data_IF_099772384869
#
_entry.id   IF_099772384869
#
_cell.length_a   1.000
_cell.length_b   1.000
_cell.length_c   1.000
_cell.angle_alpha   90.00
_cell.angle_beta   90.00
_cell.angle_gamma   90.00
#
_symmetry.space_group_name_H-M   'P 1'
#
loop_
_entity.id
_entity.type
_entity.pdbx_description
1 polymer ?
#
# COMPACT_ATOMS: atom_id res chain seq x y z
N UNK A 1 -5.08 -16.26 -15.40
CA UNK A 1 -5.81 -15.51 -13.91
C UNK A 1 -4.38 -15.37 -12.87
N UNK A 2 -4.37 -14.11 -12.43
CA UNK A 2 -3.21 -13.96 -11.83
C UNK A 2 -3.24 -14.44 -10.22
N UNK A 3 -2.52 -14.49 -9.62
CA UNK A 3 -2.51 -14.60 -7.87
C UNK A 3 -2.29 -13.39 -7.32
N UNK A 4 -3.56 -13.03 -5.91
CA UNK A 4 -2.95 -12.34 -5.17
C UNK A 4 -2.75 -12.56 -3.75
N UNK A 5 -1.51 -12.40 -3.09
CA UNK A 5 -1.40 -12.37 -2.32
C UNK A 5 -1.04 -11.86 -0.74
N UNK A 6 -1.88 -11.99 0.35
CA UNK A 6 -1.56 -10.53 1.53
C UNK A 6 0.15 -11.15 2.46
N UNK A 7 0.71 -10.42 2.03
CA UNK A 7 1.80 -10.77 2.55
C UNK A 7 1.67 -10.50 4.13
N UNK A 8 1.33 -9.03 4.30
CA UNK A 8 0.97 -8.36 5.58
C UNK A 8 -0.17 -7.42 5.57
N UNK A 9 -1.39 -7.80 6.28
CA UNK A 9 -2.53 -7.18 6.32
C UNK A 9 -2.29 -6.06 7.03
N UNK A 10 -2.82 -5.23 6.53
CA UNK A 10 -2.84 -3.59 7.15
C UNK A 10 -3.22 -3.95 8.34
N UNK A 11 -3.18 -2.82 9.38
CA UNK A 11 -3.70 -2.24 10.79
C UNK A 11 -4.05 -1.11 11.38
N UNK A 12 -4.93 -0.67 11.21
CA UNK A 12 -5.42 1.09 11.35
C UNK A 12 -5.09 1.05 12.78
N UNK A 13 -4.26 2.06 13.23
CA UNK A 13 -4.32 2.24 14.79
C UNK A 13 -3.05 3.28 15.45
N UNK A 14 -3.76 3.96 16.36
CA UNK A 14 -2.32 4.70 16.89
C UNK A 14 -1.94 4.13 18.41
N UNK A 15 -1.03 4.40 19.12
CA UNK A 15 -0.61 4.25 20.51
C UNK A 15 -0.57 5.76 20.97
N UNK A 16 -0.27 5.81 22.09
CA UNK A 16 -0.05 7.22 23.03
C UNK A 16 1.41 7.59 22.45
N UNK A 17 1.95 7.02 21.74
CA UNK A 17 3.53 7.22 21.22
C UNK A 17 3.35 7.39 19.85
N UNK A 18 2.15 7.87 19.24
CA UNK A 18 1.96 7.59 17.16
C UNK A 18 1.59 7.13 17.02
N UNK A 19 1.25 7.03 16.00
CA UNK A 19 1.24 5.79 14.75
C UNK A 19 1.59 4.16 14.98
N UNK A 20 0.97 3.24 14.74
CA UNK A 20 1.57 2.26 14.40
C UNK A 20 2.63 1.96 13.55
N UNK A 21 1.56 2.08 12.21
CA UNK A 21 2.90 2.12 11.16
C UNK A 21 2.79 0.77 10.26
N UNK A 22 1.41 0.30 10.72
CA UNK A 22 1.71 -1.00 10.05
C UNK A 22 0.58 -1.03 8.43
N UNK A 23 1.12 -0.56 7.63
CA UNK A 23 0.60 -0.94 5.92
C UNK A 23 0.74 -2.27 5.81
N UNK A 24 -0.36 -3.04 4.62
CA UNK A 24 -0.21 -3.73 4.25
C UNK A 24 0.53 -3.98 2.92
N UNK A 25 0.90 -5.51 2.56
CA UNK A 25 1.97 -5.72 1.93
C UNK A 25 1.18 -6.89 0.79
N UNK A 26 1.21 -6.30 -0.25
CA UNK A 26 0.08 -7.11 -1.04
C UNK A 26 1.59 -7.83 -2.14
N UNK A 27 1.57 -8.84 -2.37
CA UNK A 27 2.40 -10.00 -3.53
C UNK A 27 1.42 -10.16 -4.25
N UNK A 28 1.79 -10.15 -5.79
CA UNK A 28 0.64 -10.27 -7.20
C UNK A 28 1.40 -10.88 -8.25
N UNK A 29 1.03 -12.02 -8.64
CA UNK A 29 1.76 -12.37 -9.87
C UNK A 29 0.28 -12.00 -10.72
N UNK A 30 1.12 -11.34 -11.96
CA UNK A 30 0.12 -10.84 -12.78
C UNK A 30 -0.46 -11.91 -14.23
N UNK A 31 -1.45 -11.66 -15.03
CA UNK A 31 -1.56 -12.75 -15.98
C UNK A 31 -0.66 -13.13 -16.77
N UNK A 32 0.54 -11.75 -17.12
CA UNK A 32 1.62 -12.49 -17.96
C UNK A 32 2.69 -13.35 -16.87
N UNK A 33 2.64 -13.39 -15.41
CA UNK A 33 3.32 -14.19 -14.82
C UNK A 33 4.87 -13.20 -14.19
N UNK A 34 4.23 -12.13 -14.66
CA UNK A 34 4.89 -10.82 -13.60
C UNK A 34 5.00 -10.69 -12.40
N UNK A 35 5.69 -10.83 -11.19
CA UNK A 35 5.44 -10.77 -9.78
C UNK A 35 5.54 -9.02 -9.39
N UNK A 36 4.67 -8.40 -8.44
CA UNK A 36 4.51 -7.13 -8.40
C UNK A 36 4.23 -7.14 -6.76
N UNK A 37 5.13 -6.34 -5.79
CA UNK A 37 4.96 -5.71 -4.87
C UNK A 37 4.61 -4.24 -5.02
N UNK A 38 2.97 -4.32 -4.20
CA UNK A 38 2.32 -3.30 -3.69
C UNK A 38 2.60 -2.51 -2.28
N UNK A 39 3.18 -1.67 -2.36
CA UNK A 39 3.37 -0.96 -0.56
C UNK A 39 4.84 -2.06 -0.09
N UNK A 40 5.92 -1.17 0.32
CA UNK A 40 6.92 -2.07 0.97
C UNK A 40 7.05 -2.27 2.80
N UNK A 41 6.08 -1.60 3.19
CA UNK A 41 5.69 -1.39 4.62
C UNK A 41 7.00 -0.48 5.23
N UNK A 42 6.80 -0.64 6.63
CA UNK A 42 7.32 -0.09 7.42
C UNK A 42 8.80 -0.65 7.94
N UNK A 43 9.99 0.12 8.25
CA UNK A 43 11.01 -0.37 8.44
C UNK A 43 11.69 -1.58 9.26
N UNK A 44 10.62 -1.81 10.67
CA UNK A 44 9.97 -2.74 11.55
C UNK A 44 10.19 -4.10 10.69
N UNK A 45 9.69 -4.27 9.24
CA UNK A 45 9.07 -5.01 8.95
C UNK A 45 10.51 -5.81 7.37
N UNK A 46 11.80 -4.87 7.58
CA UNK A 46 12.61 -5.46 6.66
C UNK A 46 13.16 -6.72 6.47
N UNK A 47 13.38 -7.22 7.96
CA UNK A 47 13.75 -8.53 8.07
C UNK A 47 12.62 -9.67 7.70
N UNK A 48 11.52 -9.24 7.90
CA UNK A 48 10.30 -9.91 7.74
C UNK A 48 9.55 -10.24 6.21
N UNK A 49 9.92 -9.41 5.24
CA UNK A 49 9.30 -9.22 3.99
C UNK A 49 10.44 -10.46 3.04
N UNK A 50 11.77 -10.64 3.35
CA UNK A 50 12.31 -11.74 2.81
C UNK A 50 11.98 -13.39 2.86
N UNK A 51 11.46 -13.38 4.28
CA UNK A 51 10.61 -14.67 4.59
C UNK A 51 9.39 -15.07 4.40
N UNK A 52 8.80 -13.86 4.11
CA UNK A 52 7.27 -14.06 3.68
C UNK A 52 7.44 -14.15 2.14
N UNK A 53 7.95 -13.99 1.19
CA UNK A 53 8.90 -14.11 -0.36
C UNK A 53 8.99 -15.59 -0.19
N UNK A 54 10.20 -15.83 0.91
CA UNK A 54 10.49 -17.48 1.03
C UNK A 54 9.83 -18.04 0.98
N UNK A 55 8.67 -17.93 1.64
CA UNK A 55 7.54 -19.07 2.37
C UNK A 55 6.50 -19.29 1.17
N UNK A 56 6.81 -18.24 -0.22
CA UNK A 56 6.21 -18.53 -1.53
C UNK A 56 6.78 -18.84 -2.66
N UNK A 57 8.18 -19.68 -1.93
CA UNK A 57 9.10 -19.89 -3.15
C UNK A 57 10.26 -18.60 -3.85
N UNK A 58 9.79 -17.65 -3.51
CA UNK A 58 10.30 -16.39 -4.80
C UNK A 58 11.13 -15.55 -3.26
N UNK A 59 12.38 -15.61 -4.50
CA UNK A 59 13.71 -14.25 -3.93
C UNK A 59 13.27 -12.91 -3.98
N UNK A 60 13.68 -11.85 -3.36
CA UNK A 60 13.46 -10.53 -3.02
C UNK A 60 13.88 -10.26 -4.72
N UNK A 61 15.05 -10.63 -5.52
CA UNK A 61 15.61 -10.65 -6.84
C UNK A 61 14.85 -10.97 -7.84
N UNK A 62 13.63 -11.96 -7.49
CA UNK A 62 12.78 -12.02 -8.71
C UNK A 62 11.57 -11.11 -8.35
N UNK A 63 11.30 -9.87 -7.88
CA UNK A 63 10.07 -9.43 -8.25
C UNK A 63 10.62 -8.29 -9.22
N UNK A 64 9.58 -7.97 -10.49
CA UNK A 64 9.24 -7.36 -11.54
C UNK A 64 9.02 -6.14 -11.77
N UNK A 65 7.82 -5.55 -10.50
CA UNK A 65 7.45 -4.40 -9.88
C UNK A 65 7.67 -4.34 -8.48
N UNK A 66 7.92 -3.14 -7.85
CA UNK A 66 7.63 -2.38 -6.90
C UNK A 66 6.82 -1.15 -7.12
N UNK A 67 5.25 -1.33 -6.41
CA UNK A 67 4.43 0.04 -6.80
C UNK A 67 4.51 0.59 -5.33
N UNK A 68 4.75 2.12 -5.26
CA UNK A 68 4.46 2.17 -4.23
C UNK A 68 2.86 3.01 -4.19
N UNK A 69 2.34 2.93 -2.92
CA UNK A 69 1.01 4.20 -3.38
C UNK A 69 1.27 5.43 -3.22
N UNK A 70 2.18 5.69 -2.43
CA UNK A 70 2.66 7.00 -2.08
C UNK A 70 4.37 6.68 -1.18
N UNK A 71 5.07 7.83 -0.76
CA UNK A 71 6.15 7.71 -0.07
C UNK A 71 5.55 7.92 1.80
N UNK A 72 4.99 7.70 2.60
CA UNK A 72 5.38 7.60 3.64
C UNK A 72 6.19 6.62 4.48
N UNK A 73 6.58 6.52 5.76
CA UNK A 73 7.31 5.94 6.12
C UNK A 73 7.09 4.32 5.77
N UNK A 74 6.10 3.70 6.31
CA UNK A 74 5.32 2.60 6.72
C UNK A 74 4.54 2.00 5.08
N UNK A 75 4.74 2.64 4.46
CA UNK A 75 4.54 2.07 3.08
C UNK A 75 5.77 1.82 1.90
N UNK A 76 6.64 2.57 2.32
CA UNK A 76 8.07 2.92 1.16
C UNK A 76 9.32 2.62 1.73
N UNK A 77 9.69 2.43 3.31
CA UNK A 77 10.52 2.34 3.90
C UNK A 77 11.54 1.36 3.26
N UNK A 78 11.32 0.23 2.79
CA UNK A 78 11.75 -0.98 1.82
C UNK A 78 12.08 -1.12 0.62
N UNK A 79 11.78 -0.32 -0.23
CA UNK A 79 11.94 -0.60 -1.65
C UNK A 79 12.92 -1.37 -2.48
N UNK A 80 14.23 -0.64 -1.48
CA UNK A 80 16.27 -0.93 -1.63
C UNK A 80 15.80 -2.43 -1.66
N UNK A 81 15.20 -3.06 -0.92
CA UNK A 81 15.28 -4.34 -0.80
C UNK A 81 14.75 -5.50 -2.74
N UNK A 82 14.30 -4.58 -3.17
CA UNK A 82 14.02 -5.14 -4.37
C UNK A 82 14.90 -5.08 -5.98
N UNK A 83 16.50 -5.52 -5.87
CA UNK A 83 17.26 -4.72 -6.69
C UNK A 83 17.10 -4.90 -8.19
N UNK A 84 16.41 -5.73 -8.59
CA UNK A 84 16.06 -5.86 -10.02
C UNK A 84 14.48 -5.51 -10.48
N UNK A 85 14.02 -4.50 -9.53
CA UNK A 85 12.37 -4.02 -9.52
C UNK A 85 12.83 -2.71 -10.44
N UNK A 86 11.45 -2.96 -11.45
CA UNK A 86 10.82 -2.02 -11.78
C UNK A 86 10.36 -1.10 -10.31
N UNK A 87 10.73 0.32 -10.21
CA UNK A 87 10.03 0.90 -8.97
C UNK A 87 8.73 2.36 -9.65
N UNK A 88 7.96 1.73 -9.21
CA UNK A 88 6.62 2.49 -9.65
C UNK A 88 5.89 3.64 -8.91
N UNK A 89 6.59 5.37 -9.37
CA UNK A 89 5.98 6.05 -8.05
C UNK A 89 5.35 7.64 -9.45
N UNK A 90 4.46 7.73 -8.21
CA UNK A 90 3.88 9.15 -9.04
C UNK A 90 5.12 10.35 -8.89
N UNK A 91 5.10 11.08 -10.04
CA UNK A 91 5.83 12.15 -9.91
C UNK A 91 5.59 13.46 -8.67
N UNK A 92 4.65 13.82 -8.61
CA UNK A 92 3.66 14.42 -7.64
C UNK A 92 4.39 14.27 -6.12
N UNK A 93 3.92 12.76 -5.83
CA UNK A 93 4.61 12.04 -4.81
C UNK A 93 6.39 13.01 -4.86
N UNK A 94 7.34 12.62 -5.35
CA UNK A 94 8.54 12.80 -5.53
C UNK A 94 8.65 14.23 -4.88
N UNK A 95 7.79 15.44 -5.99
CA UNK A 95 7.63 16.87 -5.68
C UNK A 95 7.15 17.00 -4.24
N UNK A 96 6.00 16.18 -3.77
CA UNK A 96 6.24 16.49 -2.04
C UNK A 96 6.86 16.09 -1.00
N UNK A 97 7.65 15.00 -1.52
CA UNK A 97 8.69 14.36 -0.55
C UNK A 97 9.72 15.23 -0.57
N UNK A 98 10.92 16.25 -1.45
CA UNK A 98 11.48 17.16 -2.04
C UNK A 98 10.80 18.58 -1.21
N UNK A 99 9.74 19.09 -1.52
CA UNK A 99 9.68 20.20 -0.58
C UNK A 99 8.58 20.45 0.46
N UNK A 100 7.97 19.35 0.72
CA UNK A 100 7.04 19.17 1.85
C UNK A 100 7.24 19.09 3.32
N UNK A 101 6.52 19.58 4.55
CA UNK A 101 6.61 19.25 5.67
C UNK A 101 6.26 17.85 6.45
N UNK A 102 5.72 17.30 5.36
CA UNK A 102 5.38 16.25 5.63
C UNK A 102 6.46 15.05 6.85
N UNK A 103 5.97 15.19 8.05
CA UNK A 103 6.80 13.98 8.92
C UNK A 103 6.62 12.86 8.44
N UNK A 104 6.12 12.20 7.86
CA UNK A 104 5.94 10.79 7.63
C UNK A 104 6.47 10.62 6.65
N UNK A 105 6.86 11.44 5.86
CA UNK A 105 7.83 11.14 4.55
C UNK A 105 9.39 10.71 5.13
N UNK A 106 9.90 9.70 4.26
CA UNK A 106 11.34 9.41 4.69
C UNK A 106 12.62 10.43 3.62
N UNK A 107 12.34 11.47 4.06
CA UNK A 107 13.28 12.10 2.74
C UNK A 107 14.79 12.05 2.78
N UNK A 108 15.02 10.92 3.90
CA UNK A 108 16.66 11.32 3.23
C UNK A 108 16.92 10.14 2.73
N UNK A 109 15.77 8.80 2.27
CA UNK A 109 15.52 8.10 1.38
C UNK A 109 15.82 8.42 -0.42
N UNK A 110 15.10 9.45 -0.03
CA UNK A 110 14.71 10.18 -1.56
C UNK A 110 15.59 10.31 -2.91
N UNK A 111 16.70 10.90 -2.41
CA UNK A 111 18.19 11.24 -3.10
C UNK A 111 18.33 9.71 -3.56
N UNK A 112 18.61 8.65 -2.79
CA UNK A 112 18.91 7.20 -3.48
C UNK A 112 17.77 6.78 -4.12
N UNK A 113 16.00 7.00 -4.10
CA UNK A 113 15.09 6.44 -4.68
C UNK A 113 14.86 7.75 -6.56
N UNK A 114 15.86 8.56 -6.01
CA UNK A 114 15.93 9.11 -7.31
C UNK A 114 17.12 8.98 -8.18
N UNK A 115 18.15 8.08 -7.48
CA UNK A 115 19.63 8.06 -7.89
C UNK A 115 19.13 6.68 -8.58
N UNK A 116 17.95 6.17 -8.62
CA UNK A 116 17.56 4.56 -8.88
C UNK A 116 17.62 4.45 -10.13
N UNK A 117 18.28 3.54 -11.32
CA UNK A 117 18.20 3.40 -12.65
C UNK A 117 16.54 2.78 -13.10
N UNK A 118 16.38 2.11 -11.83
CA UNK A 118 15.10 1.61 -12.33
C UNK A 118 13.74 2.23 -11.76
N UNK A 119 14.00 3.46 -11.88
CA UNK A 119 12.71 3.81 -11.06
C UNK A 119 11.82 4.94 -12.62
N UNK A 120 10.67 4.14 -12.27
CA UNK A 120 9.64 4.98 -13.13
C UNK A 120 8.54 5.42 -12.88
N UNK A 121 8.77 6.97 -13.20
CA UNK A 121 7.50 8.16 -12.38
C UNK A 121 6.55 8.54 -13.42
N UNK A 122 5.63 7.84 -12.81
CA UNK A 122 3.79 7.99 -13.61
C UNK A 122 3.78 9.58 -13.42
N UNK A 123 2.88 10.01 -14.66
CA UNK A 123 2.55 11.47 -14.50
C UNK A 123 1.25 11.78 -14.92
N UNK A 124 0.62 10.87 -15.81
CA UNK A 124 -0.58 10.71 -16.05
C UNK A 124 -1.60 10.67 -15.17
N UNK A 125 -3.31 10.64 -15.28
CA UNK A 125 -4.11 10.24 -14.33
C UNK A 125 -4.45 8.83 -14.47
N UNK A 126 -3.63 8.22 -15.52
CA UNK A 126 -4.00 6.95 -15.80
C UNK A 126 -2.87 6.37 -16.20
N UNK A 127 -1.99 5.11 -16.34
CA UNK A 127 -0.91 4.74 -17.13
C UNK A 127 -0.90 2.93 -16.86
N UNK A 128 -0.76 2.26 -17.57
CA UNK A 128 -0.52 0.82 -17.99
C UNK A 128 0.76 0.46 -17.64
N UNK A 129 1.01 -0.18 -16.70
CA UNK A 129 2.25 -1.11 -16.95
C UNK A 129 1.87 -2.28 -17.53
N UNK A 130 1.37 -3.30 -18.07
CA UNK A 130 0.74 -4.29 -18.85
C UNK A 130 -0.40 -4.94 -19.27
N UNK A 131 -0.84 -5.17 -20.36
CA UNK A 131 -2.00 -5.91 -19.96
C UNK A 131 -2.87 -6.24 -18.87
N UNK A 132 -4.07 -5.66 -18.60
CA UNK A 132 -5.21 -5.61 -17.03
C UNK A 132 -4.63 -5.13 -15.99
N UNK A 133 -3.11 -4.14 -16.15
CA UNK A 133 -2.72 -4.01 -14.84
C UNK A 133 -2.62 -2.42 -14.69
N UNK A 134 -3.32 -1.60 -14.49
CA UNK A 134 -3.07 -0.07 -14.19
C UNK A 134 -3.03 0.25 -12.99
N UNK A 135 -2.08 1.56 -13.03
CA UNK A 135 -1.86 2.52 -12.11
C UNK A 135 -2.62 3.93 -12.44
N UNK A 136 -3.62 4.52 -11.25
CA UNK A 136 -4.48 5.27 -11.37
C UNK A 136 -4.22 6.28 -10.50
N UNK A 137 -4.32 7.44 -10.41
CA UNK A 137 -3.46 8.68 -9.81
C UNK A 137 -4.84 8.85 -8.48
N UNK A 138 -5.13 8.84 -7.91
CA UNK A 138 -6.03 9.03 -6.82
C UNK A 138 -5.26 10.11 -5.24
N UNK A 139 -5.43 11.22 -5.62
CA UNK A 139 -4.39 12.15 -4.85
C UNK A 139 -5.82 12.37 -3.65
N UNK A 140 -5.15 13.31 -2.65
CA UNK A 140 -5.86 13.37 -0.79
C UNK A 140 -5.33 13.15 -0.01
N UNK A 141 -5.00 11.62 0.28
CA UNK A 141 -3.96 11.62 1.80
C UNK A 141 -2.62 11.91 1.06
N UNK A 142 -2.19 11.68 0.48
CA UNK A 142 -0.78 12.59 -0.42
C UNK A 142 -1.32 13.42 -1.97
N UNK A 143 -0.24 14.39 -2.35
CA UNK A 143 -0.72 14.77 -3.68
C UNK A 143 -0.33 13.69 -4.95
N UNK A 144 0.53 12.61 -4.73
CA UNK A 144 0.97 11.83 -5.31
C UNK A 144 0.12 10.57 -5.23
N UNK A 145 -1.09 10.39 -4.28
CA UNK A 145 -1.31 8.99 -3.69
C UNK A 145 -1.33 8.36 -5.26
N UNK A 146 -1.04 6.92 -5.55
CA UNK A 146 -1.70 6.05 -7.03
C UNK A 146 -2.46 4.95 -6.33
N UNK A 147 -3.23 4.29 -6.81
CA UNK A 147 -3.92 2.36 -6.76
C UNK A 147 -3.16 1.87 -8.38
N UNK A 148 -3.51 0.61 -7.41
CA UNK A 148 -3.38 -0.25 -8.70
C UNK A 148 -4.27 -1.45 -9.03
N UNK A 149 -4.74 -1.29 -10.46
CA UNK A 149 -5.86 -2.15 -10.46
C UNK A 149 -5.68 -2.96 -11.53
N UNK A 150 -6.03 -4.52 -11.08
CA UNK A 150 -6.11 -5.64 -11.99
C UNK A 150 -7.07 -6.43 -11.55
N UNK A 151 -8.03 -7.18 -12.57
CA UNK A 151 -9.43 -7.07 -13.42
C UNK A 151 -9.84 -6.32 -12.15
N UNK A 152 -11.24 -6.87 -11.09
CA UNK A 152 -11.56 -6.25 -10.41
C UNK A 152 -11.16 -6.01 -8.85
N UNK A 153 -9.77 -5.89 -8.71
CA UNK A 153 -9.05 -5.64 -7.68
C UNK A 153 -9.06 -4.38 -8.01
N UNK A 154 -8.47 -3.98 -7.08
CA UNK A 154 -8.17 -2.40 -6.49
C UNK A 154 -7.11 -2.48 -5.39
N UNK A 155 -6.02 -2.11 -5.27
CA UNK A 155 -5.34 -1.78 -4.36
C UNK A 155 -4.67 -0.19 -4.42
N UNK A 156 -5.41 -0.01 -3.13
CA UNK A 156 -5.85 1.95 -2.62
C UNK A 156 -4.31 2.39 -2.30
N UNK A 157 -3.14 1.53 -1.12
CA UNK A 157 -2.82 2.37 -0.57
C UNK A 157 -3.87 2.97 0.56
N UNK A 158 -3.24 4.44 1.33
CA UNK A 158 -3.71 5.56 2.03
C UNK A 158 -4.88 6.39 1.31
N UNK A 159 -4.92 6.21 -0.25
CA UNK A 159 -6.27 6.98 -0.66
C UNK A 159 -7.35 5.98 -0.65
N UNK A 160 -7.38 4.83 0.09
CA UNK A 160 -8.55 4.32 1.25
C UNK A 160 -8.27 3.37 1.85
N UNK A 161 -8.05 4.04 3.34
CA UNK A 161 -6.85 3.39 4.47
C UNK A 161 -7.78 2.43 4.93
N UNK A 162 -8.75 2.30 4.87
CA UNK A 162 -9.67 1.41 5.44
C UNK A 162 -10.84 1.43 5.40
N UNK A 163 -12.04 0.38 6.08
CA UNK A 163 -13.31 0.83 5.85
C UNK A 163 -14.10 2.16 6.23
N UNK A 164 -13.29 2.52 7.15
CA UNK A 164 -14.30 3.75 7.93
C UNK A 164 -13.90 4.59 6.96
N UNK A 165 -13.04 4.72 5.88
CA UNK A 165 -12.89 5.72 5.09
C UNK A 165 -14.02 5.72 3.77
N UNK A 166 -15.01 4.54 3.54
CA UNK A 166 -15.71 4.49 2.76
C UNK A 166 -17.05 4.78 3.11
N UNK A 167 -16.67 5.52 4.92
CA UNK A 167 -18.39 5.94 5.83
C UNK A 167 -18.08 7.40 5.84
N UNK A 168 -16.73 7.97 5.27
CA UNK A 168 -16.35 9.53 5.32
C UNK A 168 -15.62 10.09 6.68
N UNK A 169 -15.35 8.60 7.25
CA UNK A 169 -14.04 8.84 8.15
C UNK A 169 -12.92 9.03 8.11
N UNK A 170 -12.81 10.18 7.39
CA UNK A 170 -11.08 10.42 6.95
C UNK A 170 -10.21 10.93 8.37
N UNK A 171 -9.06 10.57 7.91
CA UNK A 171 -7.86 10.43 8.78
C UNK A 171 -6.36 10.88 8.35
N UNK A 172 -5.61 12.07 8.32
CA UNK A 172 -4.64 12.63 7.76
C UNK A 172 -4.47 12.61 6.29
N UNK A 173 -5.35 13.63 5.68
CA UNK A 173 -5.54 13.58 4.82
C UNK A 173 -4.57 15.46 4.47
N UNK A 174 -3.87 15.15 2.75
CA UNK A 174 -3.41 16.67 2.71
C UNK A 174 -4.34 16.88 1.96
N UNK A 175 -5.35 16.99 1.36
CA UNK A 175 -6.92 17.54 1.24
C UNK A 175 -7.89 16.16 1.01
N UNK A 176 -9.07 16.77 1.95
CA UNK A 176 -10.18 16.14 2.69
C UNK A 176 -11.26 15.72 0.84
N UNK A 177 -11.33 17.08 0.25
CA UNK A 177 -12.06 16.91 -0.82
C UNK A 177 -11.66 16.12 -2.31
N UNK A 178 -9.88 15.96 -2.36
CA UNK A 178 -9.75 15.09 -3.28
C UNK A 178 -9.48 13.94 -2.51
N UNK A 179 -9.38 13.90 -1.64
CA UNK A 179 -9.38 12.19 -0.79
C UNK A 179 -10.80 11.73 -0.70
N UNK A 180 -12.08 11.97 -0.51
CA UNK A 180 -13.45 11.83 -1.22
C UNK A 180 -13.84 11.73 -2.28
N UNK A 181 -13.17 12.59 -2.99
CA UNK A 181 -13.14 12.02 -4.91
C UNK A 181 -12.12 10.57 -5.17
N UNK A 182 -11.28 10.60 -4.44
CA UNK A 182 -10.60 9.39 -4.94
C UNK A 182 -11.09 7.90 -4.66
N UNK A 183 -11.85 7.94 -3.26
CA UNK A 183 -12.63 7.18 -1.98
C UNK A 183 -13.64 6.75 -3.66
N UNK A 184 -14.20 7.45 -3.87
CA UNK A 184 -15.42 7.54 -5.14
C UNK A 184 -14.65 6.82 -5.88
N UNK A 185 -13.89 7.18 -6.80
CA UNK A 185 -13.28 6.95 -7.74
C UNK A 185 -12.74 5.24 -7.68
N UNK A 186 -11.93 5.23 -6.74
CA UNK A 186 -11.63 3.86 -6.03
C UNK A 186 -12.81 2.54 -6.32
N UNK A 187 -13.45 3.02 -5.00
CA UNK A 187 -15.00 2.64 -5.30
C UNK A 187 -15.82 1.85 -5.97
N UNK A 188 -15.80 2.89 -7.54
CA UNK A 188 -16.29 2.37 -8.73
C UNK A 188 -15.13 1.95 -9.63
N UNK A 189 -13.73 0.93 -9.32
CA UNK A 189 -13.04 0.82 -10.17
C UNK A 189 -13.20 -0.89 -9.64
N UNK A 190 -13.57 -1.56 -9.19
CA UNK A 190 -13.82 -2.54 -8.90
C UNK A 190 -14.41 -3.95 -7.59
N UNK A 191 -14.83 -4.83 -7.57
CA UNK A 191 -15.30 -5.21 -6.92
C UNK A 191 -14.77 -5.84 -5.67
N UNK A 192 -13.48 -6.14 -5.51
CA UNK A 192 -12.55 -6.51 -4.37
C UNK A 192 -10.90 -5.32 -4.50
N UNK A 193 -11.56 -4.12 -2.66
CA UNK A 193 -10.57 -3.10 -2.54
C UNK A 193 -9.46 -3.93 -1.43
N UNK A 194 -7.66 -3.62 -1.69
CA UNK A 194 -7.11 -3.90 -0.86
C UNK A 194 -6.44 -2.57 -0.39
N UNK A 195 -7.18 -2.48 0.83
CA UNK A 195 -6.48 -0.77 1.14
C UNK A 195 -4.99 -0.92 1.91
N UNK A 196 -4.51 0.29 2.36
CA UNK A 196 -3.39 0.20 3.11
C UNK A 196 -3.11 -0.13 4.48
N UNK A 197 -4.79 -0.11 5.45
CA UNK A 197 -4.32 -0.48 6.70
C UNK A 197 -5.46 -1.01 7.27
N UNK A 198 -6.46 -2.14 6.07
CA UNK A 198 -7.53 -2.89 6.69
C UNK A 198 -7.11 -4.07 6.04
N UNK A 199 -7.97 -5.28 6.26
CA UNK A 199 -8.02 -6.41 5.51
C UNK A 199 -8.98 -6.24 4.16
N UNK A 200 -8.61 -7.01 3.02
CA UNK A 200 -9.60 -7.24 2.20
C UNK A 200 -10.91 -6.62 1.99
N UNK A 201 -11.43 -5.96 1.63
CA UNK A 201 -13.23 -5.67 1.36
C UNK A 201 -13.33 -6.33 0.06
N UNK A 202 -14.73 -6.82 0.28
CA UNK A 202 -15.45 -6.93 -0.93
C UNK A 202 -16.51 -6.44 -1.39
N UNK A 203 -16.91 -6.65 -1.98
CA UNK A 203 -18.20 -5.41 -2.66
C UNK A 203 -19.79 -6.88 -2.52
N UNK A 204 -20.57 -6.01 -1.56
CA UNK A 204 -22.16 -6.97 -1.81
C UNK A 204 -22.78 -5.81 -2.24
N UNK A 205 -23.27 -5.86 -3.21
CA UNK A 205 -24.23 -4.50 -3.41
C UNK A 205 -23.84 -3.53 -3.57
N UNK A 206 -24.29 -2.70 -2.68
CA UNK A 206 -23.55 -1.40 -2.81
C UNK A 206 -23.12 -0.91 -1.51
N UNK A 207 -22.42 -2.22 -0.41
CA UNK A 207 -22.10 -1.92 1.02
C UNK A 207 -20.82 -3.09 0.15
N UNK A 208 -19.71 -2.57 1.72
CA UNK A 208 -17.86 -3.61 1.65
C UNK A 208 -18.20 -3.95 3.19
N UNK A 209 -17.64 -5.16 2.61
CA UNK A 209 -17.60 -5.81 3.58
C UNK A 209 -16.03 -6.54 3.99
N UNK A 210 -15.57 -6.36 5.32
CA UNK A 210 -14.24 -6.75 5.50
C UNK A 210 -13.86 -7.97 5.22
N UNK A 211 -12.86 -8.82 4.95
CA UNK A 211 -12.69 -10.60 4.64
C UNK A 211 -11.98 -10.99 5.43
N UNK A 212 -12.68 -10.40 6.66
CA UNK A 212 -12.05 -10.72 8.48
C UNK A 212 -11.60 -9.60 8.84
N UNK A 213 -11.10 -10.15 10.40
CA UNK A 213 -10.47 -8.72 11.12
C UNK A 213 -8.92 -8.45 11.35
N UNK A 214 -8.33 -7.35 10.68
CA UNK A 214 -7.19 -7.10 10.56
C UNK A 214 -6.85 -7.90 12.48
N UNK A 215 -5.75 -8.35 12.52
CA UNK A 215 -5.42 -8.69 14.23
C UNK A 215 -3.64 -8.74 14.04
N UNK A 216 -3.12 -8.20 14.77
CA UNK A 216 -1.55 -8.04 15.29
C UNK A 216 -1.50 -8.66 16.86
N UNK A 217 -0.14 -9.87 16.65
CA UNK A 217 0.09 -10.08 17.90
C UNK A 217 1.31 -9.45 18.21
N UNK A 218 1.37 -8.82 19.56
CA UNK A 218 2.57 -8.53 20.30
C UNK A 218 2.98 -9.77 21.34
N UNK A 219 4.24 -9.43 20.60
CA UNK A 219 4.89 -11.08 21.76
C UNK A 219 5.87 -10.12 22.49
N UNK A 220 5.54 -10.72 23.97
CA UNK A 220 6.55 -10.45 24.87
C UNK A 220 7.40 -11.73 25.18
N UNK A 221 8.67 -11.21 26.06
CA UNK A 221 9.18 -11.67 26.56
C UNK A 221 8.59 -12.92 27.43
N UNK A 222 10.05 -14.48 27.48
CA UNK A 222 9.09 -15.46 28.10
C UNK A 222 7.30 -15.87 27.02
N UNK A 223 7.35 -15.54 26.22
CA UNK A 223 6.51 -16.34 25.00
C UNK A 223 4.99 -16.15 25.69
N UNK A 224 5.16 -14.91 26.13
CA UNK A 224 3.73 -13.98 26.29
C UNK A 224 2.90 -13.22 25.11
N UNK A 225 1.88 -13.48 24.86
CA UNK A 225 1.59 -13.13 23.07
C UNK A 225 0.23 -12.06 23.91
N UNK A 226 -0.05 -11.01 23.42
CA UNK A 226 -1.50 -10.53 23.27
C UNK A 226 -2.49 -10.17 21.94
N UNK A 227 -3.05 -10.37 21.79
CA UNK A 227 -3.74 -10.24 20.18
C UNK A 227 -4.33 -8.75 20.23
N UNK A 228 -4.26 -7.83 19.71
CA UNK A 228 -4.36 -6.32 19.13
C UNK A 228 -5.54 -6.59 18.44
N UNK A 229 -7.11 -6.35 18.38
CA UNK A 229 -8.27 -6.30 17.34
C UNK A 229 -8.66 -4.79 17.22
N UNK A 230 -9.12 -4.19 16.08
CA UNK A 230 -9.52 -3.11 15.97
C UNK A 230 -10.97 -3.59 16.63
N UNK A 231 -11.65 -2.06 17.09
CA UNK A 231 -13.46 -2.75 17.23
C UNK A 231 -14.54 -3.16 16.58
N UNK A 232 -14.60 -4.19 16.91
CA UNK A 232 -16.28 -4.52 15.82
C UNK A 232 -17.02 -3.39 15.74
N UNK A 233 -17.40 -3.30 14.49
CA UNK A 233 -18.32 -2.15 14.09
C UNK A 233 -19.64 -2.12 14.76
#
# INVERSE_FOLDING_TARGET
MGTIDVLLSGFFGESNRGFLGWSAIYLVTTPSGRRLIFDTGGYNERSTIPKLLEAHGIGVAAIDWVVLSHLHFDHAANWDLFPNALLVVHEKEIAHAQVGDDPAVLRHQVPALLANEHLHLIREESSTLENGVQVIHVPGHTPGAIALTIGDSVFSGDALKSRWDLRGQLTDTWNDELALHSIQKIAGLGNRIYPGHDVPLDRRGSSWFPCGMPSVRLLFPEGREQAIQPPAD
#
